data_IF_808712224598
#
_entry.id   IF_808712224598
#
_cell.length_a   1.000
_cell.length_b   1.000
_cell.length_c   1.000
_cell.angle_alpha   90.00
_cell.angle_beta   90.00
_cell.angle_gamma   90.00
#
_symmetry.space_group_name_H-M   'P 1'
#
loop_
_entity.id
_entity.type
_entity.pdbx_description
1 polymer ?
#
# COMPACT_ATOMS: atom_id res chain seq x y z
N UNK A 1 -15.15 -17.47 5.72
CA UNK A 1 -14.09 -16.65 5.94
C UNK A 1 -13.23 -16.92 6.31
N UNK A 2 -11.99 -16.60 5.15
CA UNK A 2 -10.25 -16.90 4.80
C UNK A 2 -9.52 -16.46 6.06
N UNK A 3 -8.62 -17.33 6.95
CA UNK A 3 -8.00 -16.94 7.85
C UNK A 3 -6.53 -16.49 7.26
N UNK A 4 -5.94 -16.47 8.24
CA UNK A 4 -4.03 -15.85 8.11
C UNK A 4 -3.38 -16.97 7.23
N UNK A 5 -4.05 -17.79 7.61
CA UNK A 5 -3.25 -19.37 7.75
C UNK A 5 -3.58 -19.59 6.04
N UNK A 6 -4.61 -19.11 5.80
CA UNK A 6 -5.32 -19.43 4.03
C UNK A 6 -4.79 -18.72 3.17
N UNK A 7 -4.81 -17.31 3.49
CA UNK A 7 -3.97 -16.39 2.85
C UNK A 7 -2.84 -16.15 2.76
N UNK A 8 -2.12 -16.41 3.37
CA UNK A 8 -0.51 -16.72 3.51
C UNK A 8 0.05 -18.20 2.55
N UNK A 9 -0.77 -19.39 2.57
CA UNK A 9 -0.68 -20.32 1.59
C UNK A 9 -1.26 -20.08 0.73
N UNK A 10 -2.26 -19.17 0.14
CA UNK A 10 -2.69 -18.94 -1.19
C UNK A 10 -1.29 -18.16 -2.13
N UNK A 11 -1.26 -16.80 -1.46
CA UNK A 11 0.54 -16.01 -1.61
C UNK A 11 1.30 -17.13 -1.85
N UNK A 12 1.55 -18.01 -1.08
CA UNK A 12 2.89 -19.02 -1.06
C UNK A 12 2.89 -19.56 -2.68
N UNK A 13 1.69 -20.15 -2.69
CA UNK A 13 1.43 -21.03 -3.97
C UNK A 13 1.18 -20.37 -5.08
N UNK A 14 0.81 -18.93 -5.33
CA UNK A 14 1.05 -18.19 -6.55
C UNK A 14 2.39 -17.55 -6.46
N UNK A 15 3.40 -17.93 -5.97
CA UNK A 15 4.75 -17.41 -5.73
C UNK A 15 4.71 -15.80 -5.53
N UNK A 16 4.26 -15.24 -4.67
CA UNK A 16 4.48 -13.97 -4.51
C UNK A 16 5.67 -13.68 -3.58
N UNK A 17 6.57 -12.85 -4.02
CA UNK A 17 8.40 -12.69 -3.06
C UNK A 17 7.65 -12.16 -1.97
N UNK A 18 8.53 -11.99 -0.89
CA UNK A 18 8.38 -11.66 0.43
C UNK A 18 10.17 -10.77 0.53
N UNK A 19 10.32 -10.38 -0.43
CA UNK A 19 11.99 -9.79 -0.57
C UNK A 19 11.37 -8.68 -1.32
N UNK A 20 10.47 -8.58 -2.15
CA UNK A 20 10.50 -7.70 -3.44
C UNK A 20 9.01 -6.55 -2.88
N UNK A 21 9.04 -5.58 -3.69
CA UNK A 21 8.25 -4.38 -3.97
C UNK A 21 6.52 -4.60 -4.14
N UNK A 22 5.67 -4.96 -3.78
CA UNK A 22 4.26 -5.46 -3.66
C UNK A 22 3.46 -3.94 -3.96
N UNK A 23 2.92 -3.40 -5.02
CA UNK A 23 1.88 -2.87 -5.00
C UNK A 23 0.67 -3.37 -5.51
N UNK A 24 -0.14 -3.57 -4.58
CA UNK A 24 -1.49 -4.03 -4.25
C UNK A 24 -3.02 -3.21 -4.51
N UNK A 25 -3.08 -3.82 -6.14
CA UNK A 25 -4.51 -3.67 -6.06
C UNK A 25 -5.53 -4.37 -5.14
N UNK A 26 -7.01 -4.19 -4.35
CA UNK A 26 -7.75 -5.13 -3.62
C UNK A 26 -9.03 -4.16 -3.97
N UNK A 27 -10.02 -5.44 -4.29
CA UNK A 27 -11.66 -5.09 -3.97
C UNK A 27 -12.00 -5.92 -2.75
N UNK A 28 -12.08 -5.55 -1.77
CA UNK A 28 -12.79 -6.38 -0.50
C UNK A 28 -13.81 -7.04 -0.45
N UNK A 29 -14.12 -6.81 -1.47
CA UNK A 29 -15.55 -7.76 -1.81
C UNK A 29 -15.51 -8.51 -2.79
N UNK A 30 -14.24 -8.58 -3.44
CA UNK A 30 -14.17 -9.87 -4.59
C UNK A 30 -12.97 -10.71 -3.29
N UNK A 31 -12.64 -10.48 -2.32
CA UNK A 31 -11.35 -11.32 -1.78
C UNK A 31 -12.65 -11.82 -0.70
N UNK A 32 -13.91 -11.13 -0.43
CA UNK A 32 -14.77 -12.30 0.60
C UNK A 32 -14.19 -11.74 2.08
N UNK A 33 -15.06 -12.85 2.95
CA UNK A 33 -15.03 -12.74 4.61
C UNK A 33 -13.42 -13.19 4.61
N UNK A 34 -12.76 -11.69 5.37
CA UNK A 34 -11.40 -11.87 5.93
C UNK A 34 -11.77 -12.24 7.43
N UNK A 35 -11.12 -12.91 8.38
CA UNK A 35 -10.72 -12.26 9.49
C UNK A 35 -9.93 -11.71 10.09
N UNK A 36 -10.89 -10.42 11.00
CA UNK A 36 -10.27 -9.10 11.18
C UNK A 36 -10.40 -8.38 10.11
N UNK A 37 -11.90 -8.27 9.09
CA UNK A 37 -12.49 -7.98 7.82
C UNK A 37 -11.28 -6.97 7.19
N UNK A 38 -11.37 -6.00 6.91
CA UNK A 38 -9.98 -4.94 6.09
C UNK A 38 -8.90 -5.31 6.66
N UNK A 39 -8.91 -4.42 8.45
CA UNK A 39 -7.40 -4.57 8.65
C UNK A 39 -6.84 -5.90 9.13
N UNK A 40 -7.82 -6.91 9.29
CA UNK A 40 -7.06 -7.90 9.50
C UNK A 40 -6.54 -8.24 7.92
N UNK A 41 -6.89 -8.14 6.61
CA UNK A 41 -6.47 -8.56 5.58
C UNK A 41 -5.22 -7.10 5.32
N UNK A 42 -5.07 -6.45 5.55
CA UNK A 42 -4.16 -5.13 6.18
C UNK A 42 -3.02 -5.83 6.88
N UNK A 43 -2.95 -6.39 8.18
CA UNK A 43 -2.59 -7.38 8.74
C UNK A 43 -1.99 -8.53 8.09
N UNK A 44 -1.83 -9.17 7.54
CA UNK A 44 -1.83 -10.37 6.64
C UNK A 44 -0.86 -10.43 5.94
N UNK A 45 -1.54 -9.05 4.83
CA UNK A 45 -0.45 -8.65 3.27
C UNK A 45 0.96 -7.76 4.23
N UNK A 46 0.73 -7.01 5.22
CA UNK A 46 1.67 -6.36 5.81
C UNK A 46 3.07 -7.62 6.86
N UNK A 47 2.48 -8.07 7.32
CA UNK A 47 2.91 -9.61 7.45
C UNK A 47 3.77 -10.37 6.28
N UNK A 48 3.12 -11.10 5.69
CA UNK A 48 3.24 -12.11 4.74
C UNK A 48 4.26 -11.21 3.49
N UNK A 49 4.58 -10.00 3.37
CA UNK A 49 5.61 -8.75 1.87
C UNK A 49 6.51 -8.75 3.21
N UNK A 50 6.41 -7.77 4.35
CA UNK A 50 7.33 -7.93 4.80
C UNK A 50 8.52 -8.87 6.07
N UNK A 51 8.31 -10.05 5.53
CA UNK A 51 9.09 -11.13 6.38
C UNK A 51 10.52 -11.19 6.31
N UNK A 52 10.88 -11.32 5.07
CA UNK A 52 12.04 -10.74 4.45
C UNK A 52 12.28 -9.59 3.98
N UNK A 53 11.85 -8.42 4.56
CA UNK A 53 12.17 -7.35 3.98
C UNK A 53 11.83 -6.58 2.86
N UNK A 54 10.34 -7.17 2.24
CA UNK A 54 9.67 -6.47 1.25
C UNK A 54 8.94 -5.21 1.85
N UNK A 55 8.38 -4.64 0.69
CA UNK A 55 7.95 -3.12 0.84
C UNK A 55 6.38 -3.74 0.44
N UNK A 56 5.01 -3.37 1.24
CA UNK A 56 3.80 -3.23 0.77
C UNK A 56 3.25 -2.48 0.38
N UNK A 57 2.93 -1.86 -1.03
CA UNK A 57 2.51 -0.62 -1.03
C UNK A 57 1.13 -0.65 -1.84
N UNK A 58 0.46 0.47 -0.75
CA UNK A 58 -1.16 0.50 -1.28
C UNK A 58 -1.62 1.93 -2.06
N UNK A 59 -2.30 1.72 -3.49
CA UNK A 59 -2.75 3.12 -3.93
C UNK A 59 -3.89 3.81 -3.18
N UNK A 60 -3.54 5.11 -2.60
CA UNK A 60 -4.20 5.72 -1.88
C UNK A 60 -4.77 7.22 -2.88
N UNK A 61 -5.28 6.47 -3.75
CA UNK A 61 -5.73 8.16 -4.79
C UNK A 61 -6.51 9.11 -4.34
N UNK A 62 -6.67 10.61 -4.86
CA UNK A 62 -7.41 11.61 -3.75
C UNK A 62 -7.44 12.60 -5.30
N UNK A 63 -7.24 11.95 -6.76
CA UNK A 63 -7.91 13.06 -7.57
C UNK A 63 -9.01 13.75 -7.50
N UNK A 64 -10.14 12.97 -7.01
CA UNK A 64 -11.70 13.89 -7.06
C UNK A 64 -11.73 15.28 -5.86
N UNK A 65 -10.08 14.84 -4.73
CA UNK A 65 -10.24 16.64 -4.56
C UNK A 65 -9.82 17.36 -5.55
N UNK A 66 -9.72 17.00 -6.58
CA UNK A 66 -9.28 18.10 -7.56
C UNK A 66 -10.36 18.54 -7.95
N UNK A 67 -11.64 17.79 -8.78
CA UNK A 67 -12.83 18.16 -8.54
C UNK A 67 -13.45 18.87 -8.13
N UNK A 68 -13.76 18.56 -6.47
CA UNK A 68 -14.73 19.18 -5.39
C UNK A 68 -13.48 20.61 -5.36
N UNK A 69 -12.35 20.39 -5.06
CA UNK A 69 -11.80 21.67 -4.32
C UNK A 69 -10.85 22.81 -5.16
N UNK A 70 -11.14 22.61 -6.74
CA UNK A 70 -10.24 23.02 -7.71
C UNK A 70 -8.76 23.29 -6.94
N UNK A 71 -7.67 22.69 -6.58
CA UNK A 71 -6.33 22.92 -5.76
C UNK A 71 -5.82 21.21 -5.45
N UNK A 72 -4.94 20.49 -6.13
CA UNK A 72 -4.15 19.71 -5.70
C UNK A 72 -3.74 19.76 -4.59
N UNK A 73 -4.48 19.75 -3.77
CA UNK A 73 -3.57 19.65 -2.12
C UNK A 73 -3.84 18.22 -1.38
N UNK A 74 -3.25 18.03 -1.11
CA UNK A 74 -2.91 16.65 -0.03
C UNK A 74 -2.47 16.98 1.46
N UNK A 75 -3.28 16.78 2.49
CA UNK A 75 -2.97 16.72 3.64
C UNK A 75 -2.51 15.02 4.05
N UNK A 76 -1.92 14.47 4.37
CA UNK A 76 -0.85 13.45 4.55
C UNK A 76 -1.90 12.56 5.78
N UNK A 77 -2.73 13.25 6.40
CA UNK A 77 -3.49 12.90 7.80
C UNK A 77 -4.55 12.97 6.99
N UNK A 78 -4.58 13.10 6.14
CA UNK A 78 -6.43 13.23 5.67
C UNK A 78 -6.61 11.54 5.45
N UNK A 79 -7.74 11.43 5.72
CA UNK A 79 -7.94 9.90 5.54
C UNK A 79 -9.06 10.01 4.46
N UNK A 80 -9.29 11.25 3.53
CA UNK A 80 -10.02 10.34 2.03
C UNK A 80 -9.03 10.37 1.62
N UNK A 81 -9.78 8.70 0.62
CA UNK A 81 -9.37 8.34 -0.62
C UNK A 81 -10.57 7.54 -1.38
N UNK A 82 -10.47 8.34 -2.77
CA UNK A 82 -11.67 8.17 -3.51
C UNK A 82 -11.66 6.47 -4.53
N UNK A 83 -10.54 5.78 -4.06
CA UNK A 83 -10.16 4.29 -4.87
C UNK A 83 -10.72 3.08 -3.72
N UNK A 84 -11.41 3.07 -2.47
CA UNK A 84 -12.04 2.29 -2.10
C UNK A 84 -11.46 1.89 -0.68
N UNK A 85 -12.34 1.32 0.47
CA UNK A 85 -12.14 0.59 1.84
C UNK A 85 -11.01 0.54 1.97
N UNK A 86 -10.10 -0.41 1.55
CA UNK A 86 -8.71 -1.02 1.59
C UNK A 86 -7.53 0.37 2.44
N UNK A 87 -8.03 1.02 0.68
CA UNK A 87 -6.80 2.25 0.47
C UNK A 87 -6.93 3.14 1.97
N UNK A 88 -8.25 3.46 2.22
CA UNK A 88 -8.77 4.98 3.33
C UNK A 88 -8.16 3.79 4.91
N UNK A 89 -8.85 2.64 4.90
CA UNK A 89 -8.22 1.69 5.90
C UNK A 89 -6.72 2.22 6.15
N UNK A 90 -5.90 1.71 4.82
CA UNK A 90 -4.14 1.74 4.79
C UNK A 90 -3.96 3.36 5.58
N UNK A 91 -4.62 4.35 5.04
CA UNK A 91 -4.02 5.84 5.22
C UNK A 91 -3.54 6.04 7.17
N UNK A 92 -4.16 4.75 7.72
CA UNK A 92 -4.05 5.29 9.12
C UNK A 92 -4.07 4.13 9.84
N UNK A 93 -3.86 2.76 9.21
CA UNK A 93 -3.61 1.41 10.24
C UNK A 93 -2.47 1.74 10.64
N UNK A 94 -2.29 1.14 11.54
CA UNK A 94 -0.86 0.48 11.82
C UNK A 94 -0.78 -1.01 12.60
N UNK A 95 0.09 -1.89 11.80
CA UNK A 95 -0.21 -2.88 12.22
C UNK A 95 1.06 -2.95 13.58
N UNK A 96 0.77 -4.59 14.25
CA UNK A 96 1.64 -4.67 15.13
C UNK A 96 1.78 -6.19 14.92
N UNK A 97 2.97 -6.09 14.58
CA UNK A 97 3.14 -8.22 13.98
C UNK A 97 4.43 -8.29 15.19
N UNK A 98 4.25 -9.44 15.57
CA UNK A 98 5.68 -10.13 16.09
C UNK A 98 6.43 -9.32 17.25
N UNK A 99 5.67 -8.23 17.69
CA UNK A 99 6.30 -7.08 18.54
C UNK A 99 7.13 -5.67 17.77
N UNK A 100 6.59 -5.81 16.43
CA UNK A 100 7.36 -4.69 15.49
C UNK A 100 5.73 -4.32 15.61
N UNK A 101 6.07 -2.70 15.21
CA UNK A 101 5.34 -1.40 14.70
C UNK A 101 5.52 -1.37 13.18
N UNK A 102 4.50 -1.57 12.29
CA UNK A 102 4.18 -1.04 11.01
C UNK A 102 3.47 -0.33 10.61
N UNK A 103 4.20 1.31 10.31
CA UNK A 103 3.16 2.39 10.43
C UNK A 103 3.18 2.52 8.70
N UNK A 104 2.22 3.11 8.33
CA UNK A 104 1.88 3.70 6.72
C UNK A 104 2.47 5.14 7.08
N UNK A 105 3.70 4.64 5.71
CA UNK A 105 4.31 6.03 5.28
C UNK A 105 3.43 6.78 3.63
N UNK A 106 2.67 7.34 3.64
CA UNK A 106 2.41 8.19 2.41
C UNK A 106 2.55 8.92 1.79
N UNK A 107 2.88 8.63 0.62
CA UNK A 107 3.56 9.56 -0.07
C UNK A 107 3.10 11.17 -0.58
N UNK A 108 3.17 12.13 -1.27
CA UNK A 108 2.83 13.82 -1.17
C UNK A 108 2.25 13.96 -2.24
N UNK A 109 2.17 13.00 -3.11
CA UNK A 109 1.49 13.44 -4.48
C UNK A 109 -0.20 13.52 -4.79
N UNK A 110 -0.30 14.70 -4.88
CA UNK A 110 -1.96 15.42 -4.74
C UNK A 110 -3.10 14.19 -5.00
N UNK A 111 -3.20 13.81 -6.31
CA UNK A 111 -3.97 12.79 -6.83
C UNK A 111 -3.49 11.50 -6.45
N UNK A 112 -2.26 11.27 -6.72
CA UNK A 112 -1.64 9.67 -6.86
C UNK A 112 -1.18 9.32 -5.51
N UNK A 113 -1.63 9.43 -4.61
CA UNK A 113 -0.45 9.35 -3.57
C UNK A 113 -0.47 7.58 -3.15
N UNK A 114 0.53 6.96 -2.40
CA UNK A 114 0.73 5.88 -2.22
C UNK A 114 1.48 5.58 -0.51
N UNK A 115 0.49 4.50 -0.02
CA UNK A 115 1.04 4.56 1.63
C UNK A 115 2.24 3.17 0.93
N UNK A 116 2.99 2.64 1.85
CA UNK A 116 4.19 2.24 1.62
C UNK A 116 3.86 1.60 3.37
N UNK A 117 4.47 0.06 3.06
CA UNK A 117 4.49 -0.80 4.71
C UNK A 117 5.81 -1.25 4.26
N UNK A 118 6.41 -1.23 5.45
CA UNK A 118 7.58 -2.53 5.77
C UNK A 118 8.45 -1.70 6.37
N UNK A 119 10.33 -1.74 6.10
CA UNK A 119 11.51 -1.11 7.14
C UNK A 119 10.84 0.25 6.91
N UNK A 120 10.80 1.18 8.38
CA UNK A 120 10.52 2.73 7.94
C UNK A 120 11.81 3.45 7.21
N UNK A 121 12.95 3.21 7.11
CA UNK A 121 14.08 3.56 6.48
C UNK A 121 14.12 3.39 5.05
N UNK A 122 13.59 1.86 4.64
CA UNK A 122 13.25 1.57 3.41
C UNK A 122 11.98 2.15 2.82
N UNK A 123 10.77 2.29 3.55
CA UNK A 123 9.16 2.64 3.40
C UNK A 123 9.82 4.41 3.05
N UNK A 124 10.53 4.94 3.74
CA UNK A 124 10.77 6.61 3.99
C UNK A 124 11.34 7.41 2.51
N UNK A 125 12.27 6.20 2.14
CA UNK A 125 13.30 6.36 1.03
C UNK A 125 12.39 6.18 -0.26
N UNK A 126 11.52 5.05 -0.45
CA UNK A 126 10.35 4.76 -1.48
C UNK A 126 9.77 5.79 -1.65
N UNK A 127 9.10 6.15 -0.78
CA UNK A 127 8.18 7.36 -1.14
C UNK A 127 9.04 8.85 -1.35
N UNK A 128 10.36 9.20 -0.87
CA UNK A 128 10.60 10.30 -1.41
C UNK A 128 11.11 10.70 -1.84
N UNK A 129 11.28 10.20 -3.15
CA UNK A 129 11.81 10.13 -4.79
C UNK A 129 10.52 10.89 -5.15
N UNK A 130 9.48 10.51 -4.91
CA UNK A 130 7.99 11.09 -5.66
C UNK A 130 8.71 13.24 -5.14
N UNK A 131 8.58 13.26 -4.08
CA UNK A 131 8.69 15.10 -4.36
C UNK A 131 9.59 15.68 -5.22
N UNK A 132 10.38 15.09 -5.37
CA UNK A 132 11.22 15.64 -6.80
C UNK A 132 10.59 15.15 -8.40
N UNK A 133 9.36 14.47 -7.94
CA UNK A 133 9.11 14.08 -9.40
C UNK A 133 7.31 14.78 -10.09
N UNK A 134 7.61 15.32 -10.97
CA UNK A 134 6.59 15.70 -11.79
C UNK A 134 5.01 15.26 -11.80
N UNK A 135 5.31 13.72 -11.51
CA UNK A 135 4.25 13.07 -11.63
C UNK A 135 4.59 11.54 -11.12
N UNK A 136 3.38 10.88 -10.15
CA UNK A 136 3.70 9.30 -9.85
C UNK A 136 4.04 8.65 -10.56
N UNK A 137 3.61 8.82 -11.87
CA UNK A 137 4.35 7.45 -12.98
C UNK A 137 5.82 8.03 -13.71
N UNK A 138 6.15 9.33 -13.39
CA UNK A 138 7.24 9.77 -13.56
C UNK A 138 8.27 8.55 -13.19
N UNK A 139 9.59 8.41 -14.00
CA UNK A 139 10.56 7.37 -13.34
C UNK A 139 10.98 7.82 -11.99
N UNK A 140 11.38 8.36 -11.31
CA UNK A 140 11.15 8.95 -9.35
C UNK A 140 10.08 8.82 -8.97
N UNK A 141 8.65 8.62 -9.66
CA UNK A 141 7.41 8.78 -8.95
C UNK A 141 7.44 7.08 -8.67
N UNK A 142 6.26 6.96 -7.29
CA UNK A 142 5.77 6.04 -6.88
C UNK A 142 5.68 5.02 -7.82
N UNK A 143 5.06 4.84 -8.89
CA UNK A 143 4.47 4.26 -9.95
C UNK A 143 5.28 3.95 -10.65
N UNK A 144 5.84 4.75 -11.62
CA UNK A 144 6.82 4.82 -12.27
C UNK A 144 8.40 4.19 -11.96
N UNK A 145 9.02 4.23 -11.32
CA UNK A 145 9.92 3.15 -10.62
C UNK A 145 9.88 1.85 -9.87
N UNK A 146 8.91 1.49 -9.95
CA UNK A 146 8.44 0.18 -9.69
C UNK A 146 8.86 -0.94 -10.45
N UNK A 147 8.64 -0.92 -11.85
CA UNK A 147 9.27 -1.56 -13.16
C UNK A 147 11.17 -1.87 -13.02
N UNK A 148 11.68 -0.75 -12.47
CA UNK A 148 13.06 -0.67 -12.62
C UNK A 148 13.45 -1.07 -11.26
N UNK A 149 12.97 -1.12 -10.59
CA UNK A 149 13.20 -1.56 -9.18
C UNK A 149 12.60 -3.23 -8.95
N UNK A 150 12.70 -3.69 -9.86
CA UNK A 150 11.92 -5.43 -9.76
C UNK A 150 10.63 -5.76 -9.27
N UNK A 151 9.44 -4.68 -8.94
CA UNK A 151 8.45 -4.75 -8.41
C UNK A 151 7.35 -5.70 -8.98
N UNK A 152 6.21 -5.70 -8.11
CA UNK A 152 5.08 -6.63 -8.49
C UNK A 152 4.13 -6.11 -8.18
N UNK A 153 2.84 -6.23 -9.17
CA UNK A 153 1.32 -5.96 -9.26
C UNK A 153 0.74 -7.39 -8.93
N UNK A 154 0.40 -6.93 -7.79
CA UNK A 154 -1.32 -7.66 -7.00
C UNK A 154 -2.45 -7.70 -6.80
N UNK A 155 -3.01 -8.38 -7.98
CA UNK A 155 -4.26 -7.97 -8.00
C UNK A 155 -4.93 -9.04 -7.49
N UNK A 156 -6.03 -8.30 -5.97
CA UNK A 156 -6.96 -9.32 -5.44
C UNK A 156 -8.38 -9.11 -5.32
#
# INVERSE_FOLDING_TARGET
MYTKQDIHRQLSEMGVPRDSIILMHTSLRAVGEVEGRGCGLLDIMIEYVTAEGGLLCIPTHTWKNLEDLGKPTLDRNSDYTCIGTLPTLAVRHTAYINGKEYKPHRSRHPTHSMVVYGDEEKAKKYIASEELSESSTAPGGCYGKLPAMGGYILLV
#
